data_IF_756255730870
#
_entry.id   IF_756255730870
#
_cell.length_a   1.000
_cell.length_b   1.000
_cell.length_c   1.000
_cell.angle_alpha   90.00
_cell.angle_beta   90.00
_cell.angle_gamma   90.00
#
_symmetry.space_group_name_H-M   'P 1'
#
loop_
_entity.id
_entity.type
_entity.pdbx_description
1 polymer ?
#
# COMPACT_ATOMS: atom_id res chain seq x y z
N UNK A 1 -18.29 9.11 2.48
CA UNK A 1 -18.44 8.70 3.52
C UNK A 1 -16.66 8.86 3.49
N UNK A 2 -15.88 9.18 4.36
CA UNK A 2 -14.22 9.26 4.90
C UNK A 2 -14.47 7.74 5.82
N UNK A 3 -14.32 6.50 5.56
CA UNK A 3 -14.10 5.54 6.13
C UNK A 3 -12.78 6.08 7.36
N UNK A 4 -13.28 5.66 8.84
CA UNK A 4 -12.49 5.82 9.65
C UNK A 4 -11.27 4.95 9.61
N UNK A 5 -9.93 6.04 10.10
CA UNK A 5 -8.63 5.58 9.89
C UNK A 5 -8.50 4.14 10.72
N UNK A 6 -8.01 3.39 10.10
CA UNK A 6 -7.71 2.14 11.21
C UNK A 6 -6.67 2.60 12.37
N UNK A 7 -6.83 2.05 13.41
CA UNK A 7 -6.51 2.37 14.85
C UNK A 7 -5.43 2.06 14.88
N UNK A 8 -4.73 1.08 13.93
CA UNK A 8 -3.23 -0.03 14.14
C UNK A 8 -2.74 0.37 12.19
N UNK A 9 -2.11 1.33 11.79
CA UNK A 9 -1.41 1.33 10.05
C UNK A 9 -0.15 -0.03 10.65
N UNK A 10 -0.39 -0.83 9.64
CA UNK A 10 0.76 -2.15 9.59
C UNK A 10 2.21 -0.99 9.12
N UNK A 11 3.14 -1.11 9.81
CA UNK A 11 4.16 -0.60 9.40
C UNK A 11 5.31 -1.26 8.37
N UNK A 12 4.94 -0.38 7.35
CA UNK A 12 5.80 -1.01 5.81
C UNK A 12 6.82 -0.32 6.11
N UNK A 13 8.14 -1.28 5.41
CA UNK A 13 9.50 -0.56 5.06
C UNK A 13 9.25 0.13 3.60
N UNK A 14 9.99 1.39 4.15
CA UNK A 14 10.30 1.91 3.12
C UNK A 14 11.41 1.97 2.23
N UNK A 15 11.46 1.44 1.07
CA UNK A 15 13.25 1.73 0.87
C UNK A 15 13.87 2.84 0.77
N UNK A 16 15.36 2.95 1.06
CA UNK A 16 16.50 4.08 1.31
C UNK A 16 16.11 5.28 -0.19
N UNK A 17 15.77 4.30 -1.41
CA UNK A 17 15.57 5.21 -2.81
C UNK A 17 14.48 5.83 -2.27
N UNK A 18 13.22 5.56 -1.63
CA UNK A 18 12.26 7.14 -1.47
C UNK A 18 12.13 8.11 -0.33
N UNK A 19 13.86 7.76 0.33
CA UNK A 19 14.33 8.82 1.62
C UNK A 19 14.60 9.91 1.21
N UNK A 20 14.54 10.11 -0.01
CA UNK A 20 15.66 11.73 -0.21
C UNK A 20 16.38 12.09 0.51
N UNK A 21 15.96 13.17 1.37
CA UNK A 21 16.96 13.76 2.37
C UNK A 21 16.85 13.31 3.45
N UNK A 22 15.98 12.39 3.86
CA UNK A 22 15.55 11.62 5.67
C UNK A 22 16.96 10.61 5.82
N UNK A 23 17.71 10.49 6.64
CA UNK A 23 18.59 9.57 7.13
C UNK A 23 17.64 8.27 7.39
N UNK A 24 16.26 8.76 7.99
CA UNK A 24 15.77 7.64 8.58
C UNK A 24 14.12 7.50 7.85
N UNK A 25 13.76 6.28 7.64
CA UNK A 25 11.96 6.80 7.15
C UNK A 25 11.37 7.19 8.60
N UNK A 26 10.71 8.30 9.15
CA UNK A 26 9.84 8.26 10.21
C UNK A 26 9.07 7.57 10.49
N UNK A 27 8.76 7.32 11.91
CA UNK A 27 8.20 6.07 12.12
C UNK A 27 6.25 6.08 11.70
N UNK A 28 5.97 7.75 11.02
CA UNK A 28 4.60 7.93 10.97
C UNK A 28 4.17 7.20 9.76
N UNK A 29 3.13 5.83 9.96
CA UNK A 29 2.45 5.05 8.99
C UNK A 29 2.40 5.96 7.83
N UNK A 30 1.21 6.85 8.26
CA UNK A 30 0.88 7.87 6.79
C UNK A 30 1.60 7.91 6.22
N UNK A 31 2.74 9.02 6.45
CA UNK A 31 3.88 9.20 5.60
C UNK A 31 4.34 8.18 5.06
N UNK A 32 4.74 7.14 5.45
CA UNK A 32 5.40 5.97 4.70
C UNK A 32 4.40 5.41 4.02
N UNK A 33 2.90 5.59 4.05
CA UNK A 33 2.56 4.40 2.87
C UNK A 33 2.19 6.03 1.83
N UNK A 34 1.96 7.34 2.45
CA UNK A 34 2.24 8.32 1.59
C UNK A 34 3.26 8.58 0.31
N UNK A 35 4.19 8.24 0.93
CA UNK A 35 5.46 7.96 -0.21
C UNK A 35 5.81 6.43 -0.70
N UNK A 36 5.27 5.88 -0.02
CA UNK A 36 5.09 4.47 -1.04
C UNK A 36 3.99 4.53 -2.26
N UNK A 37 2.58 5.17 -2.24
CA UNK A 37 1.53 5.55 -3.05
C UNK A 37 2.05 6.39 -3.95
N UNK A 38 3.17 7.58 -3.54
CA UNK A 38 3.40 8.54 -4.48
C UNK A 38 4.34 8.06 -5.49
N UNK A 39 5.12 6.62 -5.68
CA UNK A 39 5.64 5.87 -6.37
C UNK A 39 5.09 4.52 -6.56
N UNK A 40 3.55 4.32 -6.59
CA UNK A 40 3.09 3.19 -6.95
C UNK A 40 2.78 3.13 -8.51
N UNK A 41 3.15 2.01 -9.62
CA UNK A 41 2.89 0.72 -8.98
C UNK A 41 4.26 0.50 -8.48
N UNK A 42 5.48 1.52 -9.25
CA UNK A 42 7.05 0.65 -9.19
C UNK A 42 7.35 0.23 -7.96
N UNK A 43 6.81 0.62 -6.68
CA UNK A 43 7.59 0.43 -4.99
C UNK A 43 5.91 0.09 -4.79
N UNK A 44 5.92 -0.70 -3.74
CA UNK A 44 4.30 -1.30 -2.65
C UNK A 44 3.51 -2.40 -3.43
N UNK A 45 3.93 -3.20 -4.35
CA UNK A 45 3.02 -4.23 -4.89
C UNK A 45 2.86 -5.48 -4.42
N UNK A 46 3.82 -5.49 -3.11
CA UNK A 46 3.52 -6.68 -2.26
C UNK A 46 1.95 -6.79 -1.47
N UNK A 47 1.45 -7.84 -0.78
CA UNK A 47 0.21 -7.79 -0.49
C UNK A 47 -0.08 -7.07 0.81
N UNK A 48 1.10 -7.09 1.73
CA UNK A 48 1.01 -6.61 2.95
C UNK A 48 0.87 -4.77 2.70
N UNK A 49 1.43 -4.50 2.04
CA UNK A 49 1.73 -2.69 1.21
C UNK A 49 0.33 -2.73 0.69
N UNK A 50 0.23 -3.44 0.10
CA UNK A 50 -1.22 -3.50 -0.98
C UNK A 50 -2.38 -2.95 -0.05
N UNK A 51 -2.57 -4.23 0.71
CA UNK A 51 -3.71 -4.34 1.86
C UNK A 51 -3.45 -2.50 2.54
N UNK A 52 -2.48 -2.15 3.26
CA UNK A 52 -2.16 -1.29 3.73
C UNK A 52 -2.78 0.50 3.12
N UNK A 53 -2.17 0.23 1.80
CA UNK A 53 -2.19 1.52 1.23
C UNK A 53 -4.11 1.33 1.16
N UNK A 54 -4.30 -0.04 0.49
CA UNK A 54 -5.98 0.06 -0.02
C UNK A 54 -7.20 0.39 1.51
N UNK A 55 -6.54 0.39 2.61
CA UNK A 55 -7.34 0.61 3.75
C UNK A 55 -7.24 2.43 3.91
N UNK A 56 -6.70 2.84 3.45
CA UNK A 56 -5.83 4.29 3.68
C UNK A 56 -6.42 4.95 2.22
N UNK A 57 -6.66 4.25 1.04
CA UNK A 57 -6.41 4.96 -0.09
C UNK A 57 -7.47 6.28 0.07
N UNK A 58 -8.51 6.66 0.30
CA UNK A 58 -8.91 7.56 0.29
C UNK A 58 -8.54 8.97 1.59
N UNK A 59 -7.41 8.94 2.70
CA UNK A 59 -6.65 9.67 3.07
C UNK A 59 -5.43 9.80 2.40
N UNK A 60 -5.19 9.49 1.75
CA UNK A 60 -3.97 9.55 0.75
C UNK A 60 -4.18 10.41 -0.36
N UNK A 61 -3.02 11.52 -0.30
CA UNK A 61 -2.91 12.64 -1.47
C UNK A 61 -2.39 12.26 -2.76
N UNK A 62 -3.36 11.42 -3.55
CA UNK A 62 -2.91 10.56 -4.89
C UNK A 62 -3.41 10.72 -5.67
N UNK A 63 -2.77 10.58 -6.95
CA UNK A 63 -3.67 11.07 -8.08
C UNK A 63 -5.40 9.70 -8.18
N UNK A 64 -6.21 9.63 -9.22
CA UNK A 64 -7.43 9.04 -8.95
C UNK A 64 -6.92 7.29 -9.86
N UNK A 65 -6.02 7.77 -11.01
CA UNK A 65 -5.03 6.71 -11.60
C UNK A 65 -3.93 5.91 -10.94
N UNK A 66 -3.62 6.41 -9.54
CA UNK A 66 -2.74 5.67 -8.59
C UNK A 66 -3.91 5.09 -7.39
N UNK A 67 -4.67 5.31 -7.30
CA UNK A 67 -5.53 5.08 -6.28
C UNK A 67 -6.73 3.89 -7.11
N UNK A 68 -7.28 3.68 -8.66
CA UNK A 68 -7.55 3.22 -9.23
C UNK A 68 -6.63 1.73 -9.22
N UNK A 69 -5.55 2.09 -9.56
CA UNK A 69 -4.71 1.18 -9.18
C UNK A 69 -4.16 -0.03 -8.08
N UNK A 70 -4.41 1.14 -6.84
CA UNK A 70 -4.67 0.15 -5.66
C UNK A 70 -5.74 -0.42 -5.32
N UNK A 71 -6.55 -0.49 -5.92
CA UNK A 71 -7.74 -1.14 -5.70
C UNK A 71 -7.91 -2.21 -6.81
N UNK A 72 -7.38 -2.55 -7.92
CA UNK A 72 -7.10 -3.46 -8.85
C UNK A 72 -6.06 -4.54 -7.97
N UNK A 73 -5.12 -3.97 -7.61
CA UNK A 73 -4.00 -4.94 -6.86
C UNK A 73 -4.59 -5.76 -5.72
N UNK A 74 -5.23 -5.22 -4.84
CA UNK A 74 -6.32 -5.49 -3.76
C UNK A 74 -6.75 -6.78 -4.08
N UNK A 75 -7.97 -6.08 -4.98
CA UNK A 75 -8.83 -7.40 -5.99
C UNK A 75 -7.68 -8.28 -6.05
N UNK A 76 -7.06 -8.27 -7.24
CA UNK A 76 -5.89 -9.68 -7.38
C UNK A 76 -4.99 -10.50 -6.35
N UNK A 77 -5.22 -10.01 -5.17
CA UNK A 77 -4.30 -10.28 -4.58
C UNK A 77 -5.66 -10.80 -3.68
N UNK A 78 -6.62 -10.39 -3.91
CA UNK A 78 -7.78 -11.10 -2.83
C UNK A 78 -8.06 -12.78 -3.59
N UNK A 79 -8.18 -12.45 -4.67
CA UNK A 79 -8.54 -13.31 -5.96
C UNK A 79 -7.10 -14.49 -5.92
N UNK A 80 -6.37 -14.38 -5.53
CA UNK A 80 -4.96 -15.21 -5.03
C UNK A 80 -5.61 -15.71 -4.04
N UNK A 81 -5.75 -15.63 -2.97
CA UNK A 81 -6.26 -15.94 -1.18
C UNK A 81 -7.20 -16.65 -1.61
N UNK A 82 -8.26 -16.59 -2.26
CA UNK A 82 -9.74 -16.89 -2.36
C UNK A 82 -9.95 -18.29 -3.54
N UNK A 83 -8.63 -18.28 -4.38
CA UNK A 83 -7.97 -19.30 -5.60
C UNK A 83 -6.46 -19.69 -5.40
N UNK A 84 -6.39 -20.25 -3.93
CA UNK A 84 -4.60 -20.91 -4.20
C UNK A 84 -4.67 -21.64 -5.43
N UNK A 85 -3.89 -21.73 -6.09
CA UNK A 85 -3.63 -22.06 -7.08
C UNK A 85 -2.95 -24.04 -6.84
N UNK A 86 -4.92 -24.70 -7.06
CA UNK A 86 -4.10 -26.52 -6.99
C UNK A 86 -3.03 -26.53 -7.76
N UNK A 87 -1.92 -26.49 -7.36
CA UNK A 87 -0.44 -27.04 -8.16
C UNK A 87 0.62 -27.03 -6.97
N UNK A 88 0.38 -28.33 -6.09
CA UNK A 88 1.27 -28.79 -5.74
C UNK A 88 0.33 -29.87 -5.27
N UNK A 89 0.70 -31.04 -5.75
CA UNK A 89 0.40 -32.38 -5.01
C UNK A 89 0.98 -33.27 -6.22
#
# INVERSE_FOLDING_TARGET
MTDPLPPELPLVDVPKSLLWDYAEAPKDPMWRLQRIASRFPAIGRDRATVAALYLVRHHLKIPLETLDLIEIYEEKWRERLENPCPSAA
#
